data_IF_877381193395
#
_entry.id   IF_877381193395
#
_cell.length_a   1.000
_cell.length_b   1.000
_cell.length_c   1.000
_cell.angle_alpha   90.00
_cell.angle_beta   90.00
_cell.angle_gamma   90.00
#
_symmetry.space_group_name_H-M   'P 1'
#
loop_
_entity.id
_entity.type
_entity.pdbx_description
1 polymer ?
#
# COMPACT_ATOMS: atom_id res chain seq x y z
N UNK A 1 -9.58 -0.13 17.84
CA UNK A 1 -8.82 1.19 18.54
C UNK A 1 -7.41 1.12 18.29
N UNK A 2 -6.41 1.96 18.93
CA UNK A 2 -4.83 2.20 18.29
C UNK A 2 -4.35 0.20 18.99
N UNK A 3 -4.94 -0.64 19.65
CA UNK A 3 -4.18 -1.73 19.93
C UNK A 3 -4.98 -2.93 19.65
N UNK A 4 -5.78 -2.67 18.71
CA UNK A 4 -6.24 -4.24 17.87
C UNK A 4 -5.75 -4.39 16.65
N UNK A 5 -4.45 -4.83 16.92
CA UNK A 5 -3.59 -5.77 15.98
C UNK A 5 -3.94 -7.09 15.39
N UNK A 6 -5.13 -7.45 15.57
CA UNK A 6 -5.61 -8.56 15.24
C UNK A 6 -6.87 -8.42 13.69
N UNK A 7 -7.39 -7.08 14.47
CA UNK A 7 -8.48 -7.18 14.13
C UNK A 7 -9.66 -7.29 14.33
N UNK A 8 -9.51 -8.78 15.49
CA UNK A 8 -11.01 -9.31 16.03
C UNK A 8 -11.56 -8.42 16.53
N UNK A 9 -11.63 -7.66 16.41
CA UNK A 9 -13.13 -6.58 17.41
C UNK A 9 -13.79 -6.37 16.25
N UNK A 10 -15.07 -6.21 16.34
CA UNK A 10 -16.19 -5.71 15.24
C UNK A 10 -15.62 -3.95 15.00
N UNK A 11 -15.05 -3.82 13.90
CA UNK A 11 -14.86 -2.55 13.27
C UNK A 11 -15.06 -2.61 11.85
N UNK A 12 -15.36 -1.32 11.77
CA UNK A 12 -15.16 -1.03 9.83
C UNK A 12 -14.07 -1.48 9.32
N UNK A 13 -14.36 -1.94 7.99
CA UNK A 13 -12.92 -2.05 7.63
C UNK A 13 -11.91 -1.07 7.18
N UNK A 14 -10.63 -1.38 6.83
CA UNK A 14 -10.17 0.20 6.39
C UNK A 14 -9.06 -0.62 5.38
N UNK A 15 -9.48 -0.14 4.18
CA UNK A 15 -8.51 -0.14 2.70
C UNK A 15 -7.61 0.86 2.40
N UNK A 16 -6.54 -0.37 2.25
CA UNK A 16 -5.14 -0.21 1.50
C UNK A 16 -5.21 -0.66 0.40
N UNK A 17 -4.35 0.73 -0.66
CA UNK A 17 -4.30 0.43 -1.91
C UNK A 17 -2.85 0.43 -2.09
N UNK A 18 -2.60 -0.21 -3.23
CA UNK A 18 -1.55 -0.10 -4.24
C UNK A 18 -1.25 1.54 -4.57
N UNK A 19 -0.07 1.74 -5.01
CA UNK A 19 0.22 2.71 -6.12
C UNK A 19 0.95 1.86 -7.16
N UNK A 20 0.70 2.46 -8.49
CA UNK A 20 1.15 1.71 -9.55
C UNK A 20 2.19 2.60 -10.28
N UNK A 21 1.78 4.13 -9.95
CA UNK A 21 2.83 4.92 -10.22
C UNK A 21 3.60 5.84 -9.71
N UNK A 22 3.52 5.73 -8.34
CA UNK A 22 4.86 5.83 -7.83
C UNK A 22 5.28 4.97 -6.54
N UNK A 23 6.26 3.93 -6.76
CA UNK A 23 6.46 2.47 -6.56
C UNK A 23 7.20 2.20 -5.03
N UNK A 24 7.77 3.97 -4.64
CA UNK A 24 8.47 4.15 -3.66
C UNK A 24 7.87 4.39 -2.66
N UNK A 25 6.37 4.44 -2.66
CA UNK A 25 5.40 4.38 -1.11
C UNK A 25 3.96 3.82 -1.26
N UNK A 26 4.13 2.62 -2.62
CA UNK A 26 3.16 1.88 -2.49
C UNK A 26 3.24 0.56 -1.45
N UNK A 27 1.95 0.41 -0.77
CA UNK A 27 2.28 -0.18 0.38
C UNK A 27 2.28 -1.96 0.01
N UNK A 28 1.73 -2.18 -1.07
CA UNK A 28 1.52 -3.41 -1.31
C UNK A 28 2.45 -3.88 -2.34
N UNK A 29 3.27 -2.88 -3.10
CA UNK A 29 4.93 -3.49 -3.33
C UNK A 29 5.52 -3.69 -2.22
N UNK A 30 5.60 -2.90 -1.43
CA UNK A 30 6.71 -2.94 0.07
C UNK A 30 6.21 -4.22 0.88
N UNK A 31 5.40 -4.66 1.08
CA UNK A 31 4.21 -6.19 1.62
C UNK A 31 5.30 -7.15 0.65
N UNK A 32 4.71 -6.87 -0.82
CA UNK A 32 5.33 -8.12 -1.84
C UNK A 32 7.51 -8.26 -1.72
N UNK A 33 7.85 -7.01 -1.28
CA UNK A 33 8.89 -6.93 -1.37
C UNK A 33 9.54 -7.64 0.21
N UNK A 34 8.93 -7.64 0.79
CA UNK A 34 9.07 -7.99 2.08
C UNK A 34 9.12 -9.46 2.24
N UNK A 35 8.06 -9.71 1.96
CA UNK A 35 7.55 -11.68 2.09
C UNK A 35 7.80 -12.10 0.83
N UNK A 36 8.57 -11.69 -0.02
CA UNK A 36 9.23 -12.92 -1.11
C UNK A 36 10.92 -12.77 -0.49
N UNK A 37 11.14 -11.65 0.66
CA UNK A 37 12.47 -12.14 1.71
C UNK A 37 12.51 -12.72 2.58
N UNK A 38 11.78 -12.86 3.17
CA UNK A 38 11.08 -13.01 4.47
C UNK A 38 9.89 -13.62 4.73
N UNK A 39 9.86 -14.93 5.71
CA UNK A 39 8.76 -15.46 5.97
C UNK A 39 8.03 -14.96 7.12
N UNK A 40 6.52 -15.92 6.71
CA UNK A 40 5.56 -15.50 7.71
C UNK A 40 6.05 -16.54 9.15
N UNK A 41 5.23 -15.86 10.14
CA UNK A 41 5.73 -16.63 11.16
C UNK A 41 4.30 -17.72 11.62
N UNK A 42 4.53 -18.85 11.49
CA UNK A 42 3.62 -20.26 11.51
C UNK A 42 3.09 -20.19 12.61
N UNK A 43 3.70 -20.19 13.62
CA UNK A 43 3.21 -20.02 15.02
C UNK A 43 1.52 -19.34 15.46
N UNK A 44 1.46 -18.05 14.74
CA UNK A 44 0.54 -17.36 15.52
C UNK A 44 -0.37 -16.83 14.23
N UNK A 45 0.14 -16.40 12.84
CA UNK A 45 -0.41 -16.33 11.76
C UNK A 45 -0.08 -14.73 11.61
N UNK A 46 1.00 -14.41 12.30
CA UNK A 46 1.93 -12.73 12.38
C UNK A 46 2.56 -12.70 11.11
N UNK A 47 1.77 -11.36 9.80
CA UNK A 47 2.28 -11.26 9.10
C UNK A 47 3.76 -10.41 9.11
N UNK A 48 4.09 -10.00 10.01
CA UNK A 48 5.64 -9.55 10.87
C UNK A 48 6.48 -10.55 11.85
N UNK A 49 7.20 -11.03 11.76
CA UNK A 49 7.46 -11.76 12.48
C UNK A 49 8.29 -11.09 14.12
N UNK A 50 8.19 -12.12 14.95
CA UNK A 50 8.68 -11.35 16.03
C UNK A 50 7.89 -10.40 17.06
N UNK A 51 7.94 -9.44 17.97
CA UNK A 51 7.19 -8.81 18.89
C UNK A 51 7.70 -7.01 18.67
N UNK A 52 7.00 -6.17 19.14
CA UNK A 52 7.22 -4.88 19.79
C UNK A 52 7.65 -4.25 18.09
N UNK A 53 6.88 -4.61 17.58
CA UNK A 53 6.04 -4.02 15.85
C UNK A 53 6.78 -2.46 16.45
N UNK A 54 6.41 -1.91 16.80
CA UNK A 54 6.17 -0.15 16.82
C UNK A 54 7.61 0.00 17.15
N UNK A 55 8.12 -0.58 18.52
CA UNK A 55 9.72 0.07 18.74
C UNK A 55 11.04 -0.35 17.73
N UNK A 56 10.30 -1.28 17.22
CA UNK A 56 11.14 -2.12 16.25
C UNK A 56 11.20 -1.02 14.83
N UNK A 57 10.10 -0.72 14.12
CA UNK A 57 9.64 -0.10 13.25
C UNK A 57 10.42 1.64 13.41
N UNK A 58 10.17 2.33 15.37
CA UNK A 58 10.61 3.53 15.43
C UNK A 58 12.14 3.09 15.61
N UNK A 59 12.80 2.38 16.00
CA UNK A 59 14.39 2.18 16.63
C UNK A 59 14.95 2.18 14.42
N UNK A 60 14.24 1.41 13.56
CA UNK A 60 14.87 1.43 12.58
C UNK A 60 14.71 2.65 11.59
N UNK A 61 13.81 3.39 11.83
CA UNK A 61 13.38 4.92 11.26
C UNK A 61 13.88 6.07 11.58
N UNK A 62 14.78 5.49 12.92
CA UNK A 62 16.06 6.72 13.72
C UNK A 62 16.82 6.57 13.17
N UNK A 63 17.59 5.42 12.76
CA UNK A 63 18.81 4.95 12.02
C UNK A 63 18.40 5.33 10.39
N UNK A 64 17.69 5.04 9.90
CA UNK A 64 17.74 5.58 8.61
C UNK A 64 17.57 7.29 8.50
N UNK A 65 17.08 7.81 9.74
CA UNK A 65 17.42 9.37 9.87
C UNK A 65 18.40 9.68 9.97
N UNK A 66 19.43 8.78 10.76
CA UNK A 66 20.85 9.41 10.95
C UNK A 66 21.66 9.08 9.76
N UNK A 67 21.15 7.77 8.71
CA UNK A 67 22.03 8.13 7.78
C UNK A 67 22.69 9.67 7.12
N UNK A 68 23.86 9.76 6.86
CA UNK A 68 24.33 10.81 6.26
C UNK A 68 23.83 11.54 5.26
N UNK A 69 23.36 10.82 4.40
CA UNK A 69 22.57 11.43 2.96
C UNK A 69 21.22 11.94 3.51
N UNK A 70 20.06 11.30 4.10
CA UNK A 70 18.95 11.74 4.75
C UNK A 70 18.94 12.30 6.19
N UNK A 71 20.29 12.75 6.18
CA UNK A 71 20.81 13.75 7.79
C UNK A 71 21.07 14.86 6.84
N UNK A 72 21.46 14.96 5.54
CA UNK A 72 21.64 15.90 4.84
C UNK A 72 20.96 16.42 4.10
N UNK A 73 19.69 15.57 3.66
CA UNK A 73 18.47 16.40 2.72
C UNK A 73 17.74 16.61 3.95
N UNK A 74 18.02 16.27 5.35
CA UNK A 74 16.59 17.09 6.31
C UNK A 74 17.50 18.44 6.41
N UNK A 75 18.77 18.47 6.90
CA UNK A 75 19.06 19.90 6.90
C UNK A 75 18.82 20.64 5.76
N UNK A 76 19.24 20.17 4.31
CA UNK A 76 17.99 21.04 3.24
C UNK A 76 17.24 21.05 3.43
N UNK A 77 15.93 20.60 4.11
CA UNK A 77 14.46 20.94 4.16
C UNK A 77 13.84 21.80 5.44
N UNK A 78 15.07 21.97 6.10
CA UNK A 78 15.03 22.53 7.54
C UNK A 78 13.88 21.82 8.60
N UNK A 79 13.94 19.89 8.34
CA UNK A 79 13.20 19.44 8.85
C UNK A 79 13.44 18.20 9.86
N UNK A 80 13.25 18.75 11.07
CA UNK A 80 13.98 18.16 12.25
C UNK A 80 13.65 16.29 12.26
N UNK A 81 14.93 15.69 12.39
CA UNK A 81 14.37 14.11 12.45
C UNK A 81 13.27 13.85 13.38
N UNK A 82 12.94 14.88 14.41
CA UNK A 82 12.24 14.53 15.94
C UNK A 82 10.81 14.86 15.22
N UNK A 83 10.65 15.39 14.46
CA UNK A 83 9.39 16.48 13.92
C UNK A 83 8.90 15.16 13.00
N UNK A 84 9.14 14.44 12.62
CA UNK A 84 8.93 13.56 11.71
C UNK A 84 9.01 12.13 11.84
N UNK A 85 9.56 11.69 13.13
CA UNK A 85 10.59 10.71 13.24
C UNK A 85 9.60 9.59 14.58
N UNK A 86 8.61 10.64 15.10
CA UNK A 86 7.69 9.31 15.87
C UNK A 86 6.68 8.55 14.59
N UNK A 87 6.33 7.50 15.09
CA UNK A 87 5.06 6.53 14.51
C UNK A 87 3.59 7.66 14.93
N UNK A 88 3.32 8.39 15.97
CA UNK A 88 2.28 9.14 15.94
C UNK A 88 2.32 10.23 14.82
N UNK A 89 3.48 10.88 14.58
CA UNK A 89 3.75 12.22 13.35
C UNK A 89 3.55 11.27 11.95
N UNK A 90 3.82 10.15 12.06
CA UNK A 90 3.37 9.44 10.76
C UNK A 90 1.77 9.82 10.09
N UNK A 91 1.32 9.00 11.65
CA UNK A 91 -0.19 8.90 11.63
C UNK A 91 -0.69 10.26 11.27
N UNK A 92 -0.16 11.24 12.18
CA UNK A 92 -0.84 12.75 12.40
C UNK A 92 -0.63 13.41 10.77
N UNK A 93 0.39 13.09 10.13
CA UNK A 93 0.83 13.37 8.78
C UNK A 93 -0.35 12.95 7.78
N UNK A 94 -0.42 11.79 7.79
CA UNK A 94 -1.45 11.38 6.98
C UNK A 94 -2.83 11.54 6.92
N UNK A 95 -3.38 11.49 7.96
CA UNK A 95 -4.44 12.18 8.46
C UNK A 95 -4.99 14.01 8.17
N UNK A 96 -3.42 14.95 8.03
CA UNK A 96 -3.34 16.25 7.95
C UNK A 96 -2.70 16.13 6.67
N UNK A 97 -2.44 14.97 5.70
CA UNK A 97 -2.40 15.17 4.03
C UNK A 97 -3.64 14.67 3.12
N UNK A 98 -4.23 13.99 4.32
CA UNK A 98 -5.64 13.53 3.62
C UNK A 98 -6.86 14.74 3.89
N UNK A 99 -6.61 15.25 4.98
CA UNK A 99 -8.05 16.39 5.28
C UNK A 99 -7.41 17.48 4.09
N UNK A 100 -6.28 18.33 4.08
CA UNK A 100 -5.74 19.38 3.57
C UNK A 100 -4.54 19.31 2.37
N UNK A 101 -4.46 18.13 1.47
CA UNK A 101 -3.83 18.04 0.28
C UNK A 101 -4.85 18.20 -1.09
N UNK A 102 -5.93 18.81 -0.66
CA UNK A 102 -6.69 19.71 -1.66
C UNK A 102 -7.51 19.80 -1.18
N UNK A 103 -8.69 20.66 -1.89
CA UNK A 103 -10.06 21.40 -1.65
C UNK A 103 -10.85 20.09 -1.67
N UNK A 104 -10.46 19.26 -2.48
CA UNK A 104 -11.59 18.20 -2.57
C UNK A 104 -11.42 16.94 -1.85
N UNK A 105 -10.89 16.96 -0.51
CA UNK A 105 -10.36 16.32 0.59
C UNK A 105 -11.47 15.23 0.84
N UNK A 106 -11.00 14.26 1.19
CA UNK A 106 -12.50 13.03 2.07
C UNK A 106 -12.44 14.18 3.47
N UNK A 107 -13.93 13.43 3.59
CA UNK A 107 -14.50 14.32 5.19
C UNK A 107 -13.73 14.05 6.42
N UNK A 108 -13.46 15.20 7.00
CA UNK A 108 -12.87 14.61 8.43
C UNK A 108 -13.61 14.00 9.54
N UNK A 109 -14.42 13.69 9.22
CA UNK A 109 -14.83 12.19 9.65
C UNK A 109 -14.55 11.19 9.70
N UNK A 110 -14.21 10.85 8.18
CA UNK A 110 -13.57 9.59 7.31
C UNK A 110 -12.06 9.56 7.58
N UNK A 111 -11.25 10.78 7.92
CA UNK A 111 -10.05 10.91 7.77
C UNK A 111 -10.07 10.42 9.67
N UNK A 112 -10.79 11.34 10.73
CA UNK A 112 -10.73 10.82 12.11
C UNK A 112 -10.72 9.39 12.62
N UNK A 113 -12.16 8.73 11.53
CA UNK A 113 -12.31 7.17 11.73
C UNK A 113 -11.20 6.58 11.56
N UNK A 114 -10.57 6.64 10.11
CA UNK A 114 -9.64 5.65 9.70
C UNK A 114 -8.28 5.88 10.51
N UNK A 115 -7.94 7.28 11.18
CA UNK A 115 -7.14 7.49 12.12
C UNK A 115 -7.02 6.32 13.36
N UNK A 116 -8.50 6.25 13.59
CA UNK A 116 -8.86 5.32 15.07
C UNK A 116 -8.73 6.82 16.65
N UNK A 117 -9.12 7.69 16.00
CA UNK A 117 -9.42 8.79 16.94
C UNK A 117 -10.86 9.14 16.72
N UNK A 118 -11.38 9.83 18.49
CA UNK A 118 -12.67 9.70 19.06
C UNK A 118 -12.96 11.10 18.25
N UNK A 119 -14.14 10.83 17.41
CA UNK A 119 -14.83 12.32 16.79
C UNK A 119 -15.64 13.67 18.27
N UNK A 120 -15.71 12.61 19.43
CA UNK A 120 -16.42 13.75 20.53
C UNK A 120 -17.54 13.99 20.96
N UNK A 121 -17.92 13.94 21.89
CA UNK A 121 -19.48 14.44 22.32
C UNK A 121 -20.56 13.77 21.34
N UNK A 122 -21.36 14.44 20.84
CA UNK A 122 -22.84 14.25 19.91
C UNK A 122 -22.20 13.53 18.48
N UNK A 123 -21.18 13.70 18.10
CA UNK A 123 -20.61 12.69 16.76
C UNK A 123 -20.35 11.97 16.59
N UNK A 124 -19.18 11.36 17.61
CA UNK A 124 -19.47 10.10 18.18
C UNK A 124 -20.68 8.96 17.74
N UNK A 125 -21.89 9.69 18.43
CA UNK A 125 -23.11 9.47 17.98
C UNK A 125 -23.67 8.47 16.94
N UNK A 126 -23.88 9.90 16.51
CA UNK A 126 -24.36 9.89 15.10
C UNK A 126 -23.19 9.71 13.58
N UNK A 127 -21.81 10.27 13.40
CA UNK A 127 -21.43 9.96 12.19
C UNK A 127 -20.68 8.41 12.60
N UNK A 128 -21.14 7.59 11.54
CA UNK A 128 -20.65 6.19 11.83
C UNK A 128 -19.60 6.13 10.49
N UNK A 129 -19.19 5.02 9.96
CA UNK A 129 -18.50 4.41 9.11
C UNK A 129 -18.71 5.01 7.45
N UNK A 130 -18.15 5.85 6.79
CA UNK A 130 -18.74 5.77 5.40
C UNK A 130 -17.88 4.93 4.42
N UNK A 131 -17.82 3.87 3.63
CA UNK A 131 -17.33 2.97 2.95
C UNK A 131 -16.50 4.10 1.48
N UNK A 132 -17.26 4.45 1.00
CA UNK A 132 -16.75 5.66 0.14
C UNK A 132 -15.58 6.69 0.49
N UNK A 133 -15.98 7.15 1.57
CA UNK A 133 -15.15 7.90 2.23
C UNK A 133 -13.74 7.42 2.65
N UNK A 134 -13.76 6.41 3.28
CA UNK A 134 -13.00 5.43 4.04
C UNK A 134 -11.51 5.00 2.34
N UNK A 135 -12.44 4.84 1.55
CA UNK A 135 -11.60 4.33 0.42
C UNK A 135 -11.09 5.46 -0.33
N UNK A 136 -11.61 6.76 -0.39
CA UNK A 136 -10.85 8.04 -1.02
C UNK A 136 -10.09 8.31 0.05
N UNK A 137 -9.70 7.88 1.53
CA UNK A 137 -8.73 8.35 2.22
C UNK A 137 -8.00 7.41 1.59
N UNK A 138 -7.84 5.92 2.00
CA UNK A 138 -7.10 4.99 1.68
C UNK A 138 -6.17 5.39 -0.04
N UNK A 139 -7.10 5.96 -1.18
CA UNK A 139 -6.53 5.95 -2.09
C UNK A 139 -5.28 7.54 -1.48
N UNK A 140 -6.31 8.54 -1.05
CA UNK A 140 -5.03 9.40 -1.22
C UNK A 140 -3.71 9.33 0.17
N UNK A 141 -3.90 8.64 1.01
CA UNK A 141 -2.91 8.54 1.80
C UNK A 141 -1.99 7.25 1.45
N UNK A 142 -2.11 6.60 0.38
CA UNK A 142 -1.41 5.68 -0.85
C UNK A 142 -0.66 6.40 -1.88
N UNK A 143 -0.64 7.63 -1.61
CA UNK A 143 -0.01 9.05 -2.53
C UNK A 143 -0.75 8.91 -3.90
N UNK A 144 -1.91 8.30 -4.01
CA UNK A 144 -2.32 8.37 -5.82
C UNK A 144 -2.78 10.01 -6.08
N UNK A 145 -2.35 10.17 -7.19
CA UNK A 145 -2.16 11.74 -7.26
C UNK A 145 -3.87 12.45 -7.78
N UNK A 146 -4.51 13.39 -6.31
CA UNK A 146 -5.92 13.76 -6.02
C UNK A 146 -6.04 14.68 -7.68
N UNK A 147 -5.35 15.13 -8.15
CA UNK A 147 -5.52 16.29 -9.19
C UNK A 147 -5.41 15.66 -10.25
N UNK A 148 -5.67 13.91 -10.61
CA UNK A 148 -5.91 13.46 -11.99
C UNK A 148 -6.71 12.65 -12.22
N UNK A 149 -6.82 11.91 -13.20
CA UNK A 149 -7.73 11.01 -13.76
C UNK A 149 -6.83 9.79 -12.72
N UNK A 150 -5.76 9.51 -13.43
CA UNK A 150 -5.11 8.33 -12.92
C UNK A 150 -5.58 7.97 -11.38
N UNK A 151 -5.70 9.05 -10.33
CA UNK A 151 -6.48 8.42 -9.17
C UNK A 151 -7.59 7.52 -9.13
N UNK A 152 -8.22 7.30 -9.93
CA UNK A 152 -8.94 6.40 -10.24
C UNK A 152 -7.64 4.75 -10.47
N UNK A 153 -6.94 4.68 -10.69
CA UNK A 153 -5.86 3.24 -11.53
C UNK A 153 -6.39 2.64 -10.53
N UNK A 154 -6.68 1.11 -11.45
CA UNK A 154 -6.59 0.06 -10.20
C UNK A 154 -5.07 -0.55 -10.52
N UNK A 155 -5.16 -1.16 -9.05
CA UNK A 155 -3.79 -1.90 -8.44
C UNK A 155 -3.04 -3.04 -9.51
N UNK A 156 -2.16 -2.91 -9.72
CA UNK A 156 -1.38 -4.28 -10.31
C UNK A 156 -2.25 -5.40 -9.96
N UNK A 157 -2.87 -6.45 -11.06
CA UNK A 157 -3.55 -7.59 -10.59
C UNK A 157 -3.24 -8.45 -12.01
N UNK A 158 -3.90 -9.61 -11.56
CA UNK A 158 -3.97 -10.67 -13.11
C UNK A 158 -5.18 -10.72 -13.16
N UNK A 159 -5.43 -11.20 -14.70
CA UNK A 159 -6.83 -11.29 -15.12
C UNK A 159 -7.34 -12.08 -14.90
N UNK A 160 -6.66 -13.72 -14.32
CA UNK A 160 -7.32 -14.61 -13.34
C UNK A 160 -6.62 -15.41 -12.48
N UNK A 161 -6.62 -15.87 -11.67
CA UNK A 161 -5.83 -16.90 -10.71
C UNK A 161 -5.87 -18.26 -11.36
N UNK A 162 -5.04 -18.12 -11.90
CA UNK A 162 -4.77 -20.20 -12.65
C UNK A 162 -3.91 -20.54 -12.05
N UNK A 163 -3.46 -21.87 -12.09
CA UNK A 163 -2.61 -22.88 -11.39
C UNK A 163 -1.10 -22.20 -11.56
N UNK A 164 -0.83 -21.31 -12.87
CA UNK A 164 0.89 -20.91 -12.48
C UNK A 164 0.65 -19.45 -11.65
N UNK A 165 -0.04 -18.88 -11.72
CA UNK A 165 -0.30 -17.95 -10.58
C UNK A 165 -0.56 -18.06 -9.28
N UNK A 166 -0.99 -19.38 -8.97
CA UNK A 166 -1.18 -20.39 -7.60
C UNK A 166 0.26 -20.72 -7.12
N UNK A 167 1.30 -21.29 -8.35
CA UNK A 167 2.14 -22.02 -7.89
C UNK A 167 3.14 -20.50 -7.65
N UNK A 168 2.98 -19.48 -8.68
CA UNK A 168 4.13 -18.29 -8.54
C UNK A 168 3.89 -17.27 -7.38
N UNK A 169 2.67 -17.95 -6.46
CA UNK A 169 2.44 -17.22 -5.36
C UNK A 169 3.33 -17.81 -3.90
N UNK A 170 2.30 -19.76 -4.09
CA UNK A 170 3.38 -20.29 -3.13
C UNK A 170 5.11 -20.32 -3.19
N UNK A 171 5.59 -20.07 -4.85
CA UNK A 171 7.03 -19.52 -4.31
C UNK A 171 8.13 -18.69 -4.52
N UNK A 172 7.46 -17.22 -4.39
CA UNK A 172 7.30 -16.39 -3.94
C UNK A 172 7.04 -16.31 -2.41
N UNK A 173 6.58 -16.17 -1.60
CA UNK A 173 5.91 -16.52 -0.46
C UNK A 173 5.81 -17.62 0.59
N UNK A 174 6.64 -18.27 0.95
CA UNK A 174 6.85 -19.56 1.46
C UNK A 174 6.22 -19.59 2.82
N UNK A 175 5.34 -20.66 3.14
CA UNK A 175 4.51 -20.73 4.38
C UNK A 175 3.49 -19.38 4.39
N UNK A 176 2.85 -18.82 3.68
CA UNK A 176 2.02 -17.90 3.64
C UNK A 176 0.62 -18.77 4.32
N UNK A 177 -0.10 -18.04 5.07
CA UNK A 177 -1.54 -18.43 5.64
C UNK A 177 -2.60 -18.30 4.57
N UNK A 178 -3.51 -19.33 4.81
CA UNK A 178 -4.44 -19.38 3.11
C UNK A 178 -5.45 -18.34 3.13
N UNK A 179 -5.45 -17.68 4.47
CA UNK A 179 -6.45 -16.37 4.82
C UNK A 179 -5.93 -15.21 4.01
N UNK A 180 -4.69 -15.02 3.89
CA UNK A 180 -4.18 -13.54 2.84
C UNK A 180 -4.16 -14.09 1.74
N UNK A 181 -4.40 -15.19 0.95
CA UNK A 181 -3.97 -15.35 -0.69
C UNK A 181 -4.64 -14.57 -1.25
N UNK A 182 -5.65 -13.56 -0.76
CA UNK A 182 -5.98 -12.28 -1.97
C UNK A 182 -4.41 -11.17 -1.65
N UNK A 183 -4.41 -10.99 -0.68
CA UNK A 183 -3.56 -10.18 -0.87
C UNK A 183 -1.51 -10.39 -1.33
N UNK A 184 -1.58 -11.57 -1.32
CA UNK A 184 -0.56 -12.13 -2.03
C UNK A 184 -0.38 -12.04 -3.37
N UNK A 185 -1.49 -12.29 -4.20
CA UNK A 185 -1.80 -12.52 -5.71
C UNK A 185 -1.84 -10.43 -5.80
N UNK A 186 -2.12 -9.65 -5.04
CA UNK A 186 -1.69 -8.16 -5.60
C UNK A 186 -0.17 -8.20 -5.32
N UNK A 187 0.30 -8.69 -4.32
CA UNK A 187 2.13 -8.86 -3.93
C UNK A 187 2.62 -8.85 -5.08
N UNK A 188 2.53 -10.36 -5.25
CA UNK A 188 2.65 -10.75 -6.74
C UNK A 188 2.89 -9.73 -8.21
N UNK A 189 1.55 -9.54 -8.18
CA UNK A 189 0.98 -8.59 -9.41
C UNK A 189 2.08 -7.87 -9.06
N UNK A 190 2.36 -6.64 -8.10
CA UNK A 190 3.16 -5.56 -7.81
C UNK A 190 4.40 -6.06 -7.93
N UNK A 191 4.81 -6.92 -7.45
CA UNK A 191 6.19 -8.00 -8.03
C UNK A 191 7.21 -7.80 -9.66
N UNK A 192 6.14 -8.20 -10.47
CA UNK A 192 5.87 -8.46 -11.59
C UNK A 192 5.70 -6.98 -12.21
N UNK A 193 4.73 -6.43 -11.79
CA UNK A 193 4.53 -4.99 -12.43
C UNK A 193 5.54 -4.05 -12.26
N UNK A 194 6.16 -3.94 -11.46
CA UNK A 194 7.40 -3.33 -10.81
C UNK A 194 8.80 -3.29 -10.86
N UNK A 195 8.73 -5.17 -11.69
CA UNK A 195 10.12 -5.69 -11.60
C UNK A 195 11.29 -4.76 -12.49
N UNK A 196 10.90 -4.04 -13.44
CA UNK A 196 12.10 -3.59 -14.30
C UNK A 196 12.62 -2.13 -13.13
N UNK A 197 11.71 -1.49 -12.29
CA UNK A 197 12.06 -0.23 -11.54
C UNK A 197 12.75 -1.09 -10.63
N UNK A 198 12.54 -2.31 -9.54
CA UNK A 198 13.02 -2.87 -8.83
C UNK A 198 14.58 -2.64 -9.22
N UNK A 199 14.43 -3.69 -10.45
CA UNK A 199 16.39 -4.29 -11.03
C UNK A 199 16.75 -3.01 -11.27
N UNK A 200 16.39 -1.72 -11.63
CA UNK A 200 17.11 -0.16 -11.61
C UNK A 200 17.56 0.29 -10.38
N UNK A 201 16.41 0.08 -9.46
CA UNK A 201 16.52 1.07 -7.97
C UNK A 201 17.71 0.39 -7.05
N UNK A 202 17.46 -1.19 -6.91
CA UNK A 202 17.82 -1.75 -5.87
C UNK A 202 19.61 -2.48 -6.35
N UNK A 203 20.27 -2.19 -5.59
CA UNK A 203 21.69 -2.95 -6.10
C UNK A 203 21.45 -4.78 -6.27
N UNK A 204 22.02 -4.62 -7.26
CA UNK A 204 22.24 -6.10 -8.01
C UNK A 204 22.84 -7.45 -6.91
N UNK A 205 23.06 -6.95 -5.47
CA UNK A 205 23.47 -7.70 -4.66
C UNK A 205 21.86 -7.54 -3.36
N UNK A 206 21.14 -6.87 -4.00
CA UNK A 206 20.11 -6.90 -2.59
C UNK A 206 19.04 -8.47 -2.46
N UNK A 207 18.99 -8.75 -1.68
CA UNK A 207 18.42 -10.71 -1.41
C UNK A 207 17.10 -10.52 -2.30
N UNK A 208 16.46 -9.37 -2.62
CA UNK A 208 15.49 -9.86 -3.45
C UNK A 208 15.47 -10.27 -4.66
N UNK A 209 16.76 -10.22 -5.38
CA UNK A 209 17.08 -10.99 -6.55
C UNK A 209 17.83 -12.32 -6.27
N UNK A 210 17.90 -12.42 -5.16
CA UNK A 210 18.11 -14.25 -4.61
C UNK A 210 17.13 -14.97 -4.30
N UNK A 211 15.81 -14.38 -4.32
CA UNK A 211 14.39 -15.52 -4.05
C UNK A 211 14.29 -15.93 -5.43
N UNK A 212 13.91 -17.48 -5.25
CA UNK A 212 13.24 -18.08 -6.59
C UNK A 212 12.38 -17.09 -7.77
N UNK A 213 11.89 -15.99 -7.28
CA UNK A 213 10.77 -15.49 -8.20
C UNK A 213 12.17 -14.97 -9.13
N UNK A 214 13.54 -14.18 -8.77
CA UNK A 214 13.65 -13.27 -9.47
C UNK A 214 15.00 -14.08 -10.02
N UNK A 215 15.34 -15.26 -9.45
CA UNK A 215 16.46 -15.89 -9.97
C UNK A 215 15.95 -16.66 -11.46
N UNK A 216 14.55 -17.56 -11.34
CA UNK A 216 14.20 -17.89 -12.61
C UNK A 216 13.17 -17.05 -13.56
N UNK A 217 13.86 -16.12 -14.44
CA UNK A 217 12.83 -15.17 -15.26
C UNK A 217 12.27 -15.86 -15.75
N UNK A 218 11.83 -16.83 -15.93
CA UNK A 218 10.85 -17.72 -16.85
C UNK A 218 9.22 -17.72 -16.49
N UNK A 219 9.25 -17.77 -15.02
CA UNK A 219 7.88 -17.29 -14.16
C UNK A 219 7.63 -15.89 -14.70
N UNK A 220 8.23 -14.77 -14.03
CA UNK A 220 7.53 -13.49 -14.22
C UNK A 220 7.87 -12.76 -15.61
N UNK A 221 8.10 -13.60 -16.67
CA UNK A 221 7.90 -13.35 -18.47
C UNK A 221 7.27 -14.20 -18.60
N UNK A 222 6.32 -15.54 -17.90
CA UNK A 222 4.99 -15.83 -18.18
C UNK A 222 3.80 -15.33 -18.06
N UNK A 223 3.79 -14.35 -16.67
CA UNK A 223 3.06 -13.89 -15.94
C UNK A 223 2.35 -12.47 -15.99
N UNK A 224 3.63 -12.07 -17.06
CA UNK A 224 3.63 -10.69 -17.54
C UNK A 224 2.35 -10.12 -18.67
N UNK A 225 2.39 -11.29 -19.29
CA UNK A 225 0.89 -10.91 -20.45
C UNK A 225 0.08 -10.91 -19.65
N UNK A 226 -0.59 -11.19 -18.53
CA UNK A 226 -1.61 -11.20 -17.54
C UNK A 226 -1.57 -10.24 -16.83
N UNK A 227 -0.84 -9.68 -16.43
CA UNK A 227 -0.77 -8.71 -15.72
C UNK A 227 -1.67 -6.83 -16.14
N UNK A 228 -2.84 -6.64 -15.26
CA UNK A 228 -3.55 -5.83 -15.34
C UNK A 228 -3.41 -4.29 -14.52
N UNK A 229 -3.95 -2.97 -14.62
CA UNK A 229 -3.91 -2.59 -14.00
C UNK A 229 -2.76 -1.21 -13.98
N UNK A 230 -2.68 -0.05 -12.95
CA UNK A 230 -1.66 0.45 -13.09
C UNK A 230 -2.22 1.26 -14.37
N UNK A 231 -0.74 1.76 -15.28
CA UNK A 231 -0.50 2.31 -16.27
C UNK A 231 -0.83 1.25 -17.39
N UNK A 232 -1.23 -0.13 -17.07
CA UNK A 232 -1.43 -1.31 -18.17
C UNK A 232 -2.81 -1.40 -18.94
N UNK A 233 -3.26 -0.99 -19.98
CA UNK A 233 -4.62 -1.36 -20.71
C UNK A 233 -5.54 -2.49 -19.92
N UNK A 234 -6.85 -2.16 -19.20
CA UNK A 234 -7.77 -3.16 -18.62
C UNK A 234 -8.17 -3.75 -20.04
N UNK A 235 -8.45 -5.33 -19.73
CA UNK A 235 -8.89 -5.94 -20.71
C UNK A 235 -10.48 -5.68 -20.61
N UNK A 236 -10.43 -6.11 -21.48
CA UNK A 236 -12.32 -5.76 -22.34
C UNK A 236 -13.23 -6.61 -21.18
N UNK A 237 -12.75 -7.46 -19.99
CA UNK A 237 -13.40 -8.73 -19.31
C UNK A 237 -13.61 -8.34 -17.84
N UNK A 238 -12.65 -7.05 -17.79
CA UNK A 238 -12.15 -7.07 -16.04
C UNK A 238 -13.22 -6.76 -15.29
N UNK A 239 -13.83 -7.01 -14.26
CA UNK A 239 -14.92 -6.86 -13.76
C UNK A 239 -14.46 -5.67 -12.21
N UNK A 240 -13.36 -5.76 -12.07
CA UNK A 240 -12.62 -4.65 -11.01
C UNK A 240 -12.49 -3.20 -11.45
N UNK A 241 -13.88 -2.67 -10.52
CA UNK A 241 -14.20 -1.31 -10.60
C UNK A 241 -13.24 -0.40 -9.72
N UNK A 242 -12.61 1.06 -10.03
CA UNK A 242 -11.92 1.74 -8.66
C UNK A 242 -12.95 2.21 -7.61
N UNK A 243 -12.72 2.14 -6.84
CA UNK A 243 -13.89 2.96 -5.26
C UNK A 243 -13.29 3.76 -4.54
N UNK A 244 -14.48 4.58 -3.92
CA UNK A 244 -13.58 5.85 -3.23
C UNK A 244 -13.50 7.00 -4.03
N UNK A 245 -13.74 6.76 -5.74
CA UNK A 245 -13.33 7.71 -6.39
C UNK A 245 -14.10 9.16 -6.37
N UNK A 246 -13.31 9.92 -6.17
CA UNK A 246 -14.58 11.79 -6.15
C UNK A 246 -15.32 12.13 -7.48
N UNK A 247 -16.33 12.03 -7.67
CA UNK A 247 -17.26 12.67 -9.04
C UNK A 247 -16.40 13.83 -9.99
N UNK A 248 -14.86 14.55 -9.40
CA UNK A 248 -14.29 14.93 -10.24
C UNK A 248 -13.05 14.56 -10.98
N UNK A 249 -12.86 13.23 -10.25
CA UNK A 249 -11.88 13.08 -11.42
C UNK A 249 -12.61 11.48 -12.15
N UNK A 250 -13.54 11.18 -12.04
CA UNK A 250 -14.93 10.85 -13.24
C UNK A 250 -14.72 11.86 -14.38
N UNK A 251 -14.98 13.37 -14.43
CA UNK A 251 -14.83 13.84 -14.55
C UNK A 251 -13.50 13.93 -15.54
N UNK A 252 -12.91 14.11 -14.91
CA UNK A 252 -11.07 14.37 -15.51
C UNK A 252 -10.90 12.85 -16.63
N UNK A 253 -11.44 11.54 -16.04
CA UNK A 253 -11.55 9.87 -16.87
C UNK A 253 -11.62 10.56 -18.61
N UNK A 254 -12.94 10.94 -18.39
CA UNK A 254 -13.98 11.61 -19.60
C UNK A 254 -12.85 12.18 -20.31
N UNK A 255 -13.11 13.75 -19.63
CA UNK A 255 -11.54 14.84 -20.23
C UNK A 255 -10.32 13.68 -21.55
N UNK A 256 -9.88 12.99 -20.48
CA UNK A 256 -8.28 12.86 -20.80
C UNK A 256 -8.92 11.15 -22.15
N UNK A 257 -10.49 11.05 -22.09
CA UNK A 257 -10.48 10.19 -23.32
C UNK A 257 -10.95 11.17 -24.50
N UNK A 258 -10.86 11.97 -24.60
CA UNK A 258 -11.25 13.23 -25.79
C UNK A 258 -10.30 13.28 -26.52
#
# INVERSE_FOLDING_TARGET
>A
MKNDQAGDRPRDPQHVYANPLEPTVSPILALGVYWSMLTFDQGNGRLFPGGSQYDRFRKQLGRTFNQDDVSNEHKRRAVKPDEIGSTHSLRKGAATFASSGSTACPSSTTVNLLAGWSLGGVQNTYLRYEAAGDMHVGRTVTGLPTDSHTFACLPPHFSSCDDQVEQAISIAFPGYPGSNHYILEYALASLDYHREYLKKTLPASHGLFCTPLFTTNTMLNKLADRLQGGTLQPHHESTLRPTGVPLYVAILSNMASL
#
